data_IF_423355770594
#
_entry.id   IF_423355770594
#
_cell.length_a   1.000
_cell.length_b   1.000
_cell.length_c   1.000
_cell.angle_alpha   90.00
_cell.angle_beta   90.00
_cell.angle_gamma   90.00
#
_symmetry.space_group_name_H-M   'P 1'
#
loop_
_entity.id
_entity.type
_entity.pdbx_description
1 polymer ?
#
# COMPACT_ATOMS: atom_id res chain seq x y z
N UNK A 1 2.91 -4.11 -47.73
CA UNK A 1 2.53 -4.72 -46.67
C UNK A 1 1.90 -4.06 -45.60
N UNK A 2 0.29 -4.26 -45.35
CA UNK A 2 0.30 -5.74 -43.66
C UNK A 2 0.42 -4.88 -42.98
N UNK A 3 -0.44 -4.36 -41.76
CA UNK A 3 -1.50 -5.42 -41.43
C UNK A 3 -2.64 -4.03 -40.73
N UNK A 4 -3.58 -4.78 -40.92
CA UNK A 4 -5.15 -4.23 -40.54
C UNK A 4 -5.29 -5.00 -39.40
N UNK A 5 -5.97 -4.26 -37.88
CA UNK A 5 -6.72 -5.41 -37.24
C UNK A 5 -7.91 -4.58 -36.96
N UNK A 6 -9.03 -5.15 -37.00
CA UNK A 6 -10.31 -5.02 -36.22
C UNK A 6 -10.64 -6.30 -35.57
N UNK A 7 -11.63 -5.65 -34.61
CA UNK A 7 -12.76 -6.98 -33.97
C UNK A 7 -13.81 -6.02 -34.03
N UNK A 8 -14.70 -6.99 -34.51
CA UNK A 8 -16.57 -6.94 -34.68
C UNK A 8 -17.42 -6.83 -33.97
N UNK A 9 -18.43 -5.70 -34.13
CA UNK A 9 -19.68 -5.93 -32.97
C UNK A 9 -20.48 -7.11 -33.75
N UNK A 10 -20.63 -7.55 -32.20
CA UNK A 10 -22.18 -8.55 -32.06
C UNK A 10 -22.67 -8.63 -30.56
N UNK A 11 -23.71 -8.00 -30.49
CA UNK A 11 -24.15 -7.90 -29.27
C UNK A 11 -24.93 -9.09 -28.69
N UNK A 12 -24.78 -9.58 -27.58
CA UNK A 12 -25.75 -10.82 -27.06
C UNK A 12 -25.67 -10.69 -25.44
N UNK A 13 -26.78 -10.43 -24.70
CA UNK A 13 -26.91 -10.82 -23.41
C UNK A 13 -26.02 -10.24 -21.82
N UNK A 14 -26.39 -9.76 -21.36
CA UNK A 14 -25.77 -8.96 -19.72
C UNK A 14 -26.07 -10.30 -18.97
N UNK A 15 -25.18 -11.12 -19.14
CA UNK A 15 -25.15 -12.25 -17.59
C UNK A 15 -25.05 -11.54 -16.87
N UNK A 16 -25.85 -12.08 -15.66
CA UNK A 16 -25.70 -11.55 -14.15
C UNK A 16 -24.50 -11.30 -13.43
N UNK A 17 -24.25 -10.12 -13.09
CA UNK A 17 -22.50 -10.51 -11.70
C UNK A 17 -22.92 -11.03 -10.88
N UNK A 18 -22.74 -12.62 -10.93
CA UNK A 18 -22.36 -13.37 -10.01
C UNK A 18 -21.28 -12.86 -9.02
N UNK A 19 -21.26 -12.43 -7.80
CA UNK A 19 -20.65 -12.44 -6.63
C UNK A 19 -19.37 -13.33 -6.53
N UNK A 20 -18.60 -12.92 -6.52
CA UNK A 20 -17.22 -13.64 -6.75
C UNK A 20 -16.74 -14.51 -5.48
N UNK A 21 -17.27 -16.23 -5.67
CA UNK A 21 -17.12 -16.96 -5.02
C UNK A 21 -15.85 -17.75 -4.50
N UNK A 22 -14.93 -17.21 -3.72
CA UNK A 22 -13.49 -17.91 -3.78
C UNK A 22 -13.39 -17.81 -2.41
N UNK A 23 -12.83 -19.02 -1.68
CA UNK A 23 -12.78 -18.81 -0.29
C UNK A 23 -10.97 -18.82 -0.53
N UNK A 24 -10.79 -18.94 -1.30
CA UNK A 24 -8.90 -19.45 -1.70
C UNK A 24 -8.53 -17.42 -1.27
N UNK A 25 -9.50 -16.43 -1.96
CA UNK A 25 -9.18 -14.83 -2.05
C UNK A 25 -9.13 -14.64 -0.62
N UNK A 26 -10.07 -14.95 0.38
CA UNK A 26 -9.88 -14.82 1.40
C UNK A 26 -8.75 -15.55 2.60
N UNK A 27 -8.34 -16.67 2.15
CA UNK A 27 -7.39 -17.23 2.85
C UNK A 27 -6.07 -16.81 2.33
N UNK A 28 -6.07 -16.23 1.18
CA UNK A 28 -4.49 -15.79 0.64
C UNK A 28 -4.49 -14.31 1.15
N UNK A 29 -5.63 -13.48 1.89
CA UNK A 29 -5.85 -12.39 2.66
C UNK A 29 -5.77 -12.61 3.63
N UNK A 30 -5.85 -13.77 4.70
CA UNK A 30 -5.73 -14.11 5.66
C UNK A 30 -4.02 -14.14 5.95
N UNK A 31 -3.49 -15.03 4.92
CA UNK A 31 -2.10 -15.55 4.64
C UNK A 31 -1.61 -14.28 5.03
N UNK A 32 -1.63 -13.34 3.94
CA UNK A 32 -0.64 -12.24 3.82
C UNK A 32 -0.64 -11.45 5.30
N UNK A 33 -1.48 -11.54 5.97
CA UNK A 33 -1.63 -10.21 7.00
C UNK A 33 -1.12 -10.78 8.29
N UNK A 34 -0.56 -12.67 8.31
CA UNK A 34 -0.06 -13.07 9.22
C UNK A 34 0.88 -12.55 9.38
N UNK A 35 1.72 -12.95 7.98
CA UNK A 35 2.82 -12.34 6.96
C UNK A 35 3.73 -11.11 7.26
N UNK A 36 2.35 -10.06 7.38
CA UNK A 36 2.24 -8.70 7.93
C UNK A 36 2.85 -8.80 8.89
N UNK A 37 2.49 -9.72 9.81
CA UNK A 37 2.79 -9.40 11.58
C UNK A 37 4.18 -9.73 11.91
N UNK A 38 5.05 -10.33 10.88
CA UNK A 38 6.17 -10.74 11.02
C UNK A 38 7.70 -10.02 10.87
N UNK A 39 6.80 -8.98 10.07
CA UNK A 39 7.79 -7.68 9.37
C UNK A 39 7.88 -6.91 10.07
N UNK A 40 9.06 -6.32 10.51
CA UNK A 40 9.56 -5.08 11.44
C UNK A 40 8.44 -3.75 10.94
N UNK A 41 7.84 -3.25 12.08
CA UNK A 41 7.36 -1.53 11.62
C UNK A 41 8.01 -0.96 11.17
N UNK A 42 9.80 -0.84 11.41
CA UNK A 42 10.40 -0.02 11.24
C UNK A 42 11.91 -0.85 11.43
N UNK A 43 12.95 -0.40 10.23
CA UNK A 43 13.97 -0.10 10.15
C UNK A 43 15.14 -0.29 9.32
N UNK A 44 15.82 0.46 10.64
CA UNK A 44 16.95 1.63 9.39
C UNK A 44 18.27 1.38 8.55
N UNK A 45 18.14 -0.34 8.71
CA UNK A 45 18.91 -1.05 7.84
C UNK A 45 18.54 -1.09 6.55
N UNK A 46 17.18 -0.92 6.05
CA UNK A 46 16.73 -1.21 4.84
C UNK A 46 17.01 0.11 4.21
N UNK A 47 16.75 1.05 4.52
CA UNK A 47 17.29 2.70 4.15
C UNK A 47 18.76 2.39 3.73
N UNK A 48 19.68 1.64 4.72
CA UNK A 48 21.34 1.61 4.70
C UNK A 48 21.58 0.91 3.95
N UNK A 49 21.11 0.28 3.35
CA UNK A 49 21.25 -1.17 2.11
C UNK A 49 20.91 -0.35 0.96
N UNK A 50 20.07 0.42 0.87
CA UNK A 50 19.38 0.73 -0.26
C UNK A 50 20.66 1.94 -0.74
N UNK A 51 21.12 3.17 -0.19
CA UNK A 51 21.98 4.25 -0.49
C UNK A 51 23.09 4.18 0.45
N UNK A 52 23.74 2.91 1.13
CA UNK A 52 25.01 3.05 1.91
C UNK A 52 24.57 3.69 3.17
N UNK A 53 25.83 4.07 4.20
CA UNK A 53 25.81 5.04 5.22
C UNK A 53 25.78 6.02 5.16
N UNK A 54 25.04 6.82 5.03
CA UNK A 54 24.89 8.13 4.82
C UNK A 54 23.72 8.79 5.90
N UNK A 55 24.26 9.39 6.79
CA UNK A 55 23.30 9.37 7.96
C UNK A 55 22.39 10.44 7.53
N UNK A 56 23.14 11.51 7.06
CA UNK A 56 22.39 13.25 6.33
C UNK A 56 21.50 12.87 5.04
N UNK A 57 21.73 12.08 4.05
CA UNK A 57 21.32 11.28 2.95
C UNK A 57 19.43 11.05 4.10
N UNK A 58 19.93 9.49 4.70
CA UNK A 58 19.16 8.86 5.38
C UNK A 58 17.98 9.95 6.27
N UNK A 59 18.48 10.66 7.13
CA UNK A 59 17.75 11.87 7.39
C UNK A 59 16.48 12.54 6.61
N UNK A 60 17.16 12.65 5.39
CA UNK A 60 16.51 14.03 4.21
C UNK A 60 15.14 13.23 3.71
N UNK A 61 15.70 11.79 3.57
CA UNK A 61 14.35 10.90 3.13
C UNK A 61 13.23 10.59 4.18
N UNK A 62 14.27 10.05 5.36
CA UNK A 62 13.18 10.13 6.16
C UNK A 62 12.10 11.32 7.22
N UNK A 63 12.82 12.34 6.77
CA UNK A 63 12.23 13.59 7.09
C UNK A 63 10.90 14.12 5.87
N UNK A 64 11.22 13.40 4.56
CA UNK A 64 10.49 14.00 3.57
C UNK A 64 9.37 12.67 3.36
N UNK A 65 9.14 11.68 4.10
CA UNK A 65 8.49 10.87 4.12
C UNK A 65 7.87 10.97 4.75
N UNK A 66 8.06 11.25 6.26
CA UNK A 66 7.08 12.12 7.43
C UNK A 66 6.66 12.97 7.01
N UNK A 67 6.85 13.75 6.47
CA UNK A 67 6.35 15.00 5.65
C UNK A 67 4.80 15.21 5.31
N UNK A 68 5.13 14.23 3.82
CA UNK A 68 4.18 13.71 3.10
C UNK A 68 3.79 12.96 3.81
N UNK A 69 3.95 11.81 4.46
CA UNK A 69 2.74 10.97 5.06
C UNK A 69 1.24 10.88 5.79
N UNK A 70 1.67 12.19 6.44
CA UNK A 70 0.35 12.25 6.83
C UNK A 70 -0.68 12.31 5.94
N UNK A 71 -0.75 13.35 4.71
CA UNK A 71 -1.72 13.96 4.28
C UNK A 71 -1.67 12.74 3.28
N UNK A 72 -0.87 11.80 2.59
CA UNK A 72 -1.25 10.96 1.54
C UNK A 72 -2.13 9.21 2.39
N UNK A 73 -1.59 9.08 3.26
CA UNK A 73 -2.72 7.97 4.45
C UNK A 73 -3.75 8.89 4.63
N UNK A 74 -3.86 9.86 5.22
CA UNK A 74 -5.56 10.39 4.96
C UNK A 74 -5.91 10.47 3.42
N UNK A 75 -4.97 10.79 2.71
CA UNK A 75 -5.57 10.56 0.86
C UNK A 75 -6.48 9.30 0.93
N UNK A 76 -5.71 8.15 0.96
CA UNK A 76 -5.84 6.88 1.18
C UNK A 76 -6.86 6.66 1.89
N UNK A 77 -7.17 7.09 3.21
CA UNK A 77 -8.51 6.95 3.71
C UNK A 77 -9.94 7.31 2.87
N UNK A 78 -9.86 9.05 2.87
CA UNK A 78 -10.54 9.23 2.51
C UNK A 78 -11.28 8.70 0.63
N UNK A 79 -9.99 8.55 0.18
CA UNK A 79 -10.28 7.36 -1.43
C UNK A 79 -11.42 6.34 -0.69
N UNK A 80 -11.38 5.90 0.31
CA UNK A 80 -11.48 4.45 0.88
C UNK A 80 -13.21 4.71 1.19
N UNK A 81 -13.36 5.64 2.10
CA UNK A 81 -14.63 6.22 2.52
C UNK A 81 -15.00 6.69 1.29
N UNK A 82 -14.66 6.92 0.13
CA UNK A 82 -15.73 7.51 -0.75
C UNK A 82 -16.11 6.18 -1.74
N UNK A 83 -15.32 5.26 -1.57
CA UNK A 83 -15.25 4.32 -2.60
C UNK A 83 -14.67 4.69 -4.06
N UNK A 84 -13.83 5.47 -4.18
CA UNK A 84 -12.80 5.62 -5.53
C UNK A 84 -11.51 4.50 -5.00
N UNK A 85 -11.74 3.56 -5.95
CA UNK A 85 -11.38 2.45 -5.84
C UNK A 85 -10.07 2.75 -6.68
N UNK A 86 -9.87 3.17 -7.78
CA UNK A 86 -8.65 3.71 -8.59
C UNK A 86 -7.81 4.34 -7.79
N UNK A 87 -8.28 5.51 -7.57
CA UNK A 87 -7.70 6.81 -6.34
C UNK A 87 -6.79 5.84 -5.31
N UNK A 88 -7.46 4.89 -4.87
CA UNK A 88 -7.40 4.02 -3.54
C UNK A 88 -5.94 3.11 -4.10
N UNK A 89 -6.08 2.47 -5.09
CA UNK A 89 -4.75 1.91 -5.94
C UNK A 89 -3.82 2.74 -5.73
N UNK A 90 -3.55 3.64 -6.62
CA UNK A 90 -2.92 4.36 -6.90
C UNK A 90 -1.94 4.93 -5.62
N UNK A 91 -2.76 5.69 -5.09
CA UNK A 91 -2.30 5.92 -3.36
C UNK A 91 -1.59 4.77 -3.18
N UNK A 92 -1.78 3.61 -2.26
CA UNK A 92 -1.68 2.40 -2.15
C UNK A 92 -0.37 2.17 -2.71
N UNK A 93 -0.30 1.95 -4.11
CA UNK A 93 0.83 1.47 -4.68
C UNK A 93 2.17 2.75 -4.54
N UNK A 94 1.65 3.68 -4.57
CA UNK A 94 3.19 4.90 -4.21
C UNK A 94 3.77 4.53 -2.73
N UNK A 95 2.57 4.52 -2.09
CA UNK A 95 2.75 4.71 -0.46
C UNK A 95 3.70 2.99 -0.08
N UNK A 96 3.43 1.68 -0.95
CA UNK A 96 4.02 0.70 -0.64
C UNK A 96 5.77 0.28 -1.03
N UNK A 97 5.71 0.99 -2.24
CA UNK A 97 7.15 1.23 -2.94
C UNK A 97 8.10 2.44 -1.26
N UNK A 98 7.19 3.15 -1.50
CA UNK A 98 8.44 4.29 -0.18
C UNK A 98 8.20 3.83 0.53
N UNK A 99 7.40 2.80 1.37
CA UNK A 99 7.77 2.31 2.68
C UNK A 99 8.00 1.52 2.72
N UNK A 100 8.50 0.27 1.67
CA UNK A 100 9.24 -0.35 1.85
C UNK A 100 10.76 0.37 1.65
N UNK A 101 11.24 1.38 0.63
CA UNK A 101 12.29 2.03 0.62
C UNK A 101 12.73 2.11 2.15
N UNK A 102 12.22 3.23 2.78
CA UNK A 102 12.61 3.72 4.11
C UNK A 102 12.26 2.50 5.25
N UNK A 103 12.22 1.13 4.92
CA UNK A 103 12.59 0.09 5.95
C UNK A 103 11.29 0.10 6.80
N UNK A 104 10.32 0.54 6.28
CA UNK A 104 8.63 0.04 7.05
C UNK A 104 7.71 -1.05 6.18
N UNK A 105 8.45 -2.31 6.52
CA UNK A 105 7.97 -3.20 5.75
C UNK A 105 6.45 -3.48 6.01
N UNK A 106 6.20 -3.86 7.46
CA UNK A 106 4.74 -4.14 7.72
C UNK A 106 3.91 -2.98 7.03
N UNK A 107 4.06 -1.96 6.74
CA UNK A 107 3.73 -0.51 6.62
C UNK A 107 3.36 -0.89 4.98
N UNK A 108 4.48 -1.17 4.27
CA UNK A 108 4.89 -1.79 2.60
C UNK A 108 3.61 -2.74 2.05
N UNK A 109 3.47 -3.75 3.05
CA UNK A 109 2.78 -5.35 2.93
C UNK A 109 0.94 -4.40 3.22
N UNK A 110 0.56 -4.05 4.25
CA UNK A 110 -0.21 -3.33 3.81
C UNK A 110 -1.68 -2.73 3.29
N UNK A 111 0.17 -1.62 2.30
CA UNK A 111 -0.45 -0.70 1.55
C UNK A 111 -0.97 -2.35 0.13
N UNK A 112 0.26 -3.16 -0.03
CA UNK A 112 -0.06 -3.95 -1.19
C UNK A 112 -1.61 -5.00 -0.67
N UNK A 113 -1.48 -4.65 0.02
CA UNK A 113 -3.21 -5.83 0.33
C UNK A 113 -4.26 -4.67 -0.04
N UNK A 114 -4.30 -3.61 0.24
CA UNK A 114 -5.64 -2.17 -0.26
C UNK A 114 -5.14 -1.72 -1.51
N UNK A 115 -3.80 -1.83 -2.15
CA UNK A 115 -3.58 -1.79 -3.30
C UNK A 115 -4.48 -2.97 -4.61
N UNK A 116 -3.96 -4.04 -4.08
CA UNK A 116 -4.54 -5.63 -5.00
C UNK A 116 -6.29 -5.44 -4.33
N UNK A 117 -6.92 -5.49 -3.21
CA UNK A 117 -8.17 -5.34 -3.13
C UNK A 117 -9.08 -4.02 -3.98
N UNK A 118 -8.49 -3.11 -3.82
CA UNK A 118 -9.17 -2.05 -4.39
C UNK A 118 -9.03 -2.14 -6.32
N UNK A 119 -7.79 -2.87 -6.95
CA UNK A 119 -7.77 -3.33 -7.72
C UNK A 119 -8.66 -4.56 -8.67
N UNK A 120 -9.18 -5.26 -7.31
CA UNK A 120 -9.76 -6.33 -7.42
C UNK A 120 -11.37 -5.63 -7.45
N UNK A 121 -11.66 -4.68 -7.06
CA UNK A 121 -13.17 -4.01 -6.26
C UNK A 121 -13.39 -4.39 -4.94
N UNK A 122 -12.56 -4.51 -4.27
CA UNK A 122 -13.11 -4.92 -3.16
C UNK A 122 -13.01 -4.22 -1.79
N UNK A 123 -14.06 -2.90 -2.20
CA UNK A 123 -14.14 -2.22 -1.48
C UNK A 123 -14.15 -2.55 0.39
N UNK A 124 -15.11 -3.49 0.64
CA UNK A 124 -15.48 -4.06 1.88
C UNK A 124 -13.51 -3.90 2.61
N UNK A 125 -13.16 -5.10 1.61
CA UNK A 125 -11.57 -5.44 2.23
C UNK A 125 -10.66 -4.23 2.45
N UNK A 126 -10.63 -3.36 1.59
CA UNK A 126 -10.36 -1.78 1.42
C UNK A 126 -10.66 -0.96 2.95
N UNK A 127 -11.53 -1.32 3.28
CA UNK A 127 -12.38 -0.07 4.71
C UNK A 127 -12.26 -1.40 5.46
N UNK A 128 -12.12 -2.39 5.89
CA UNK A 128 -11.34 -3.42 6.89
C UNK A 128 -10.19 -3.22 7.25
N UNK A 129 -9.47 -2.74 6.38
CA UNK A 129 -7.66 -2.42 6.63
C UNK A 129 -7.17 -1.03 6.47
N UNK A 130 -8.36 -0.26 6.19
CA UNK A 130 -7.60 1.52 6.68
C UNK A 130 -7.78 1.93 8.23
N UNK A 131 -8.27 1.18 9.27
CA UNK A 131 -7.57 1.28 10.47
C UNK A 131 -6.11 0.83 10.07
N UNK A 132 -6.24 -0.22 10.04
CA UNK A 132 -4.48 -1.45 10.18
C UNK A 132 -3.17 -0.42 9.07
N UNK A 133 -3.81 0.18 8.10
CA UNK A 133 -2.59 1.05 7.50
C UNK A 133 -2.42 2.01 8.33
N UNK A 134 -3.60 2.99 8.61
CA UNK A 134 -3.38 4.44 9.62
C UNK A 134 -2.33 3.93 10.68
N UNK A 135 -2.48 3.06 11.21
CA UNK A 135 -1.94 2.41 12.79
C UNK A 135 -0.47 1.92 12.82
N UNK A 136 -0.42 1.38 11.44
CA UNK A 136 1.12 0.85 11.47
C UNK A 136 1.42 2.65 10.49
N UNK A 137 1.39 3.21 9.75
CA UNK A 137 2.04 4.48 9.39
C UNK A 137 2.64 5.19 10.97
N UNK A 138 1.48 5.03 11.62
CA UNK A 138 1.50 5.94 12.98
C UNK A 138 2.51 5.22 13.91
N UNK A 139 2.61 4.14 13.90
CA UNK A 139 3.72 3.19 14.40
C UNK A 139 5.25 3.26 13.64
N UNK A 140 5.15 3.03 12.35
CA UNK A 140 6.68 3.71 11.65
C UNK A 140 7.20 5.45 11.73
N UNK A 141 6.25 5.87 11.57
CA UNK A 141 6.39 7.41 11.95
C UNK A 141 7.12 7.78 13.42
N UNK A 142 6.57 7.02 14.20
CA UNK A 142 6.91 7.42 15.77
C UNK A 142 8.35 6.82 15.95
N UNK A 143 8.64 5.61 15.45
CA UNK A 143 10.00 5.21 15.40
C UNK A 143 10.95 5.79 14.39
N UNK A 144 10.08 6.33 13.49
CA UNK A 144 11.24 7.12 12.45
C UNK A 144 12.08 8.19 13.03
N UNK A 145 11.03 9.37 13.92
CA UNK A 145 10.74 10.44 14.52
C UNK A 145 12.27 10.30 15.80
N UNK A 146 11.77 9.09 16.64
CA UNK A 146 12.80 8.71 17.64
C UNK A 146 13.75 8.37 16.73
N UNK A 147 14.28 7.88 15.87
CA UNK A 147 15.60 7.69 15.32
C UNK A 147 16.42 9.50 14.84
N UNK A 148 15.04 10.12 14.22
CA UNK A 148 16.26 11.54 13.71
C UNK A 148 16.38 11.87 14.75
N UNK A 149 15.81 11.80 16.14
CA UNK A 149 16.02 12.36 17.06
C UNK A 149 17.23 12.46 18.16
N UNK A 150 17.35 11.35 18.17
CA UNK A 150 18.27 10.28 18.82
C UNK A 150 19.58 10.46 18.33
N UNK A 151 19.72 11.01 16.99
CA UNK A 151 21.06 11.20 16.20
C UNK A 151 21.34 12.18 15.55
N UNK A 152 20.84 13.18 16.81
CA UNK A 152 21.13 14.78 17.00
C UNK A 152 22.10 15.14 18.12
#
# INVERSE_FOLDING_TARGET
MMQKWMPADGGGSAAPLEAPSNGTERAQIAQLLEESREFPVWSAGALSELIGENPNLQRRLLSKYIDKGDAEFEAIKNAIDNGELDRTKNLAHTMKSASRSIGAMALGELCQIVEHAARDGQLDVCQARCDEVLASYQAAKTKIRAFLDAAN
#
